data_IF_663415616246
#
_entry.id   IF_663415616246
#
_cell.length_a   1.000
_cell.length_b   1.000
_cell.length_c   1.000
_cell.angle_alpha   90.00
_cell.angle_beta   90.00
_cell.angle_gamma   90.00
#
_symmetry.space_group_name_H-M   'P 1'
#
loop_
_entity.id
_entity.type
_entity.pdbx_description
1 polymer ?
#
# COMPACT_ATOMS: atom_id res chain seq x y z
N UNK A 1 -11.29 -50.94 2.00
CA UNK A 1 -11.33 -49.83 1.74
C UNK A 1 -11.60 -48.50 1.76
N UNK A 2 -11.92 -47.74 2.78
CA UNK A 2 -12.16 -46.33 2.86
C UNK A 2 -12.07 -45.45 1.75
N UNK A 3 -13.12 -45.15 0.99
CA UNK A 3 -12.88 -43.87 0.00
C UNK A 3 -14.07 -42.88 0.68
N UNK A 4 -13.14 -41.86 0.56
CA UNK A 4 -13.78 -40.25 0.71
C UNK A 4 -14.18 -40.21 -0.65
N UNK A 5 -16.04 -39.74 -0.31
CA UNK A 5 -16.68 -38.91 -1.15
C UNK A 5 -16.49 -38.14 -1.66
N UNK A 6 -16.08 -37.73 -3.32
CA UNK A 6 -15.67 -36.32 -3.83
C UNK A 6 -16.85 -35.36 -3.19
N UNK A 7 -17.86 -35.70 -2.75
CA UNK A 7 -19.12 -34.52 -2.60
C UNK A 7 -18.97 -34.52 -1.08
N UNK A 8 -18.34 -35.13 0.02
CA UNK A 8 -18.17 -34.89 1.10
C UNK A 8 -17.90 -33.64 1.44
N UNK A 9 -18.68 -32.85 2.07
CA UNK A 9 -18.23 -31.05 2.56
C UNK A 9 -17.57 -31.54 3.78
N UNK A 10 -16.10 -30.23 3.42
CA UNK A 10 -15.39 -30.19 4.49
C UNK A 10 -15.72 -30.32 5.67
N UNK A 11 -16.40 -31.57 6.35
CA UNK A 11 -16.93 -31.09 7.41
C UNK A 11 -16.11 -31.34 8.39
N UNK A 12 -14.92 -32.23 8.91
CA UNK A 12 -13.95 -32.66 9.71
C UNK A 12 -12.71 -31.35 9.58
N UNK A 13 -13.11 -30.00 10.16
CA UNK A 13 -11.85 -29.52 10.38
C UNK A 13 -12.23 -29.88 12.03
N UNK A 14 -10.96 -30.20 12.41
CA UNK A 14 -11.14 -30.77 14.29
C UNK A 14 -10.73 -29.18 14.75
N UNK A 15 -11.90 -28.82 14.89
CA UNK A 15 -12.14 -27.61 16.65
C UNK A 15 -11.15 -26.59 15.92
N UNK A 16 -11.18 -25.23 14.88
CA UNK A 16 -10.70 -24.32 15.22
C UNK A 16 -10.12 -23.75 16.38
N UNK A 17 -9.17 -23.52 16.73
CA UNK A 17 -8.72 -23.07 17.88
C UNK A 17 -9.11 -21.27 17.94
N UNK A 18 -9.50 -20.69 19.42
CA UNK A 18 -9.41 -19.46 19.71
C UNK A 18 -8.70 -18.62 18.64
N UNK A 19 -7.68 -18.66 18.61
CA UNK A 19 -6.43 -18.56 18.03
C UNK A 19 -6.43 -18.25 16.55
N UNK A 20 -6.34 -19.13 15.84
CA UNK A 20 -7.16 -19.24 14.47
C UNK A 20 -8.36 -18.53 14.28
N UNK A 21 -9.33 -18.54 15.34
CA UNK A 21 -10.24 -17.96 14.82
C UNK A 21 -9.93 -16.15 14.98
N UNK A 22 -9.70 -15.61 15.46
CA UNK A 22 -8.95 -14.38 15.73
C UNK A 22 -8.21 -14.53 14.37
N UNK A 23 -7.39 -15.06 14.06
CA UNK A 23 -6.03 -14.96 12.91
C UNK A 23 -7.00 -14.92 11.36
N UNK A 24 -8.39 -15.55 11.00
CA UNK A 24 -9.15 -15.31 9.96
C UNK A 24 -9.74 -14.45 10.20
N UNK A 25 -10.94 -13.94 11.14
CA UNK A 25 -11.78 -12.84 11.47
C UNK A 25 -10.78 -11.16 11.23
N UNK A 26 -9.22 -11.24 12.06
CA UNK A 26 -8.14 -10.38 11.46
C UNK A 26 -7.77 -10.33 9.57
N UNK A 27 -7.81 -11.55 9.27
CA UNK A 27 -7.45 -11.50 7.67
C UNK A 27 -8.86 -10.78 6.88
N UNK A 28 -10.20 -11.61 7.17
CA UNK A 28 -11.53 -10.90 6.68
C UNK A 28 -11.49 -9.47 6.96
N UNK A 29 -10.75 -8.62 7.96
CA UNK A 29 -11.49 -7.36 8.75
C UNK A 29 -10.26 -6.24 7.48
N UNK A 30 -9.33 -7.35 7.88
CA UNK A 30 -8.27 -6.00 7.51
C UNK A 30 -7.47 -6.61 6.05
N UNK A 31 -7.67 -7.76 5.35
CA UNK A 31 -6.79 -7.92 4.28
C UNK A 31 -7.88 -8.77 3.08
N UNK A 32 -8.94 -8.85 3.50
CA UNK A 32 -9.99 -9.20 2.44
C UNK A 32 -9.87 -8.31 0.69
N UNK A 33 -9.70 -7.53 0.96
CA UNK A 33 -9.58 -6.66 -0.02
C UNK A 33 -8.26 -6.55 -0.65
N UNK A 34 -7.41 -6.55 -0.59
CA UNK A 34 -6.33 -7.60 -1.27
C UNK A 34 -6.11 -9.20 -1.85
N UNK A 35 -6.92 -9.88 -1.30
CA UNK A 35 -6.51 -11.44 -1.63
C UNK A 35 -7.93 -10.94 -3.18
N UNK A 36 -7.08 -11.86 -4.00
CA UNK A 36 -8.18 -11.84 -5.18
C UNK A 36 -9.87 -13.10 -4.82
N UNK A 37 -10.86 -12.92 -5.43
CA UNK A 37 -12.17 -12.71 -5.09
C UNK A 37 -11.81 -14.66 -5.36
N UNK A 38 -11.43 -15.21 -5.88
CA UNK A 38 -11.33 -16.80 -5.76
C UNK A 38 -10.72 -17.34 -4.73
N UNK A 39 -10.05 -16.90 -4.38
CA UNK A 39 -9.21 -17.33 -3.04
C UNK A 39 -10.38 -16.85 -1.42
N UNK A 40 -10.90 -15.96 -2.21
CA UNK A 40 -11.81 -15.18 -0.95
C UNK A 40 -13.00 -16.23 -1.16
N UNK A 41 -13.57 -16.47 -2.03
CA UNK A 41 -14.35 -17.88 -1.90
C UNK A 41 -14.61 -19.34 -1.28
N UNK A 42 -13.39 -19.47 -1.36
CA UNK A 42 -12.43 -20.81 -0.98
C UNK A 42 -12.22 -20.53 0.41
N UNK A 43 -11.98 -18.79 1.15
CA UNK A 43 -12.07 -19.14 2.32
C UNK A 43 -13.38 -18.76 3.04
N UNK A 44 -14.40 -18.36 2.32
CA UNK A 44 -15.29 -18.00 2.78
C UNK A 44 -15.81 -19.10 4.44
N UNK A 45 -15.67 -20.20 3.89
CA UNK A 45 -16.00 -21.16 4.75
C UNK A 45 -15.45 -21.65 5.77
N UNK A 46 -13.78 -20.70 6.39
CA UNK A 46 -12.91 -20.65 7.05
C UNK A 46 -13.49 -19.57 8.02
N UNK A 47 -13.95 -18.72 7.60
CA UNK A 47 -14.52 -17.51 7.90
C UNK A 47 -16.22 -17.37 8.44
N UNK A 48 -16.48 -18.69 8.13
CA UNK A 48 -18.08 -18.72 9.26
C UNK A 48 -17.81 -19.42 9.82
N UNK A 49 -16.44 -20.52 10.04
CA UNK A 49 -16.12 -21.20 10.89
C UNK A 49 -16.08 -20.29 11.77
N UNK A 50 -14.56 -19.43 11.87
CA UNK A 50 -14.13 -18.81 12.87
C UNK A 50 -15.09 -17.80 13.56
N UNK A 51 -15.97 -17.09 12.81
CA UNK A 51 -17.33 -16.34 13.22
C UNK A 51 -18.34 -17.23 14.20
N UNK A 52 -18.75 -19.09 14.10
CA UNK A 52 -19.21 -19.41 14.87
C UNK A 52 -18.07 -20.09 15.95
N UNK A 53 -16.95 -20.51 15.61
CA UNK A 53 -15.90 -20.95 17.01
C UNK A 53 -16.13 -19.38 18.01
N UNK A 54 -15.91 -18.42 17.68
CA UNK A 54 -16.14 -17.08 18.44
C UNK A 54 -17.45 -16.47 18.88
N UNK A 55 -18.15 -17.12 18.71
CA UNK A 55 -19.79 -16.65 19.32
C UNK A 55 -19.70 -17.22 20.54
N UNK A 56 -19.13 -18.45 21.18
CA UNK A 56 -19.13 -19.03 22.05
C UNK A 56 -18.37 -18.48 23.26
N UNK A 57 -16.94 -17.59 22.92
CA UNK A 57 -15.95 -17.01 23.62
C UNK A 57 -16.00 -15.93 23.95
N UNK A 58 -16.80 -14.89 24.56
CA UNK A 58 -17.05 -13.60 24.64
C UNK A 58 -15.50 -12.71 25.24
N UNK A 59 -14.45 -13.19 25.59
CA UNK A 59 -13.41 -12.82 25.56
C UNK A 59 -12.75 -12.46 24.47
N UNK A 60 -12.50 -13.47 23.17
CA UNK A 60 -11.86 -13.31 22.00
C UNK A 60 -12.70 -12.53 21.32
N UNK A 61 -14.01 -13.01 21.19
CA UNK A 61 -14.40 -11.54 20.67
C UNK A 61 -14.13 -10.43 20.67
N UNK A 62 -14.56 -10.02 22.35
CA UNK A 62 -14.09 -8.71 22.42
C UNK A 62 -12.86 -7.90 22.31
N UNK A 63 -11.96 -8.77 22.27
CA UNK A 63 -10.66 -8.61 21.63
C UNK A 63 -10.34 -8.28 20.35
N UNK A 64 -11.13 -8.77 19.59
CA UNK A 64 -11.12 -7.86 17.88
C UNK A 64 -12.40 -6.91 18.07
N UNK A 65 -12.97 -6.64 18.53
CA UNK A 65 -13.70 -5.74 18.48
C UNK A 65 -12.70 -4.25 19.26
N UNK A 66 -11.73 -4.19 19.99
CA UNK A 66 -11.02 -3.68 20.47
C UNK A 66 -9.45 -3.06 19.76
N UNK A 67 -9.36 -4.17 18.71
CA UNK A 67 -8.13 -3.73 18.15
C UNK A 67 -8.89 -3.12 16.73
N UNK A 68 -8.14 -1.57 16.56
CA UNK A 68 -7.95 -1.15 14.99
C UNK A 68 -7.26 -0.42 14.87
N UNK A 69 -6.92 -0.17 13.41
CA UNK A 69 -5.86 0.42 12.63
C UNK A 69 -6.57 1.59 12.22
N UNK A 70 -5.60 2.74 12.46
CA UNK A 70 -5.92 4.08 12.28
C UNK A 70 -4.71 4.36 11.28
N UNK A 71 -5.02 5.08 10.15
CA UNK A 71 -4.21 5.65 9.34
C UNK A 71 -3.35 6.47 9.65
N UNK A 72 -2.08 6.54 9.48
CA UNK A 72 -1.22 8.00 10.03
C UNK A 72 -1.85 9.47 9.58
N UNK A 73 -2.57 9.44 8.35
CA UNK A 73 -2.92 10.21 7.54
C UNK A 73 -4.36 10.62 7.92
N UNK A 74 -4.99 12.16 7.49
CA UNK A 74 -6.47 12.27 7.20
C UNK A 74 -7.17 11.39 6.64
N UNK A 75 -8.05 10.55 7.38
CA UNK A 75 -8.77 9.62 7.05
C UNK A 75 -10.07 9.98 5.82
N UNK A 76 -9.78 9.21 4.71
CA UNK A 76 -11.11 9.50 3.68
C UNK A 76 -11.40 8.17 3.45
N UNK A 77 -12.78 8.34 2.83
CA UNK A 77 -13.77 7.30 2.25
C UNK A 77 -12.78 6.58 1.31
N UNK A 78 -12.57 5.20 1.00
CA UNK A 78 -12.05 4.47 0.10
C UNK A 78 -13.13 4.49 -0.91
N UNK A 79 -12.45 5.09 -2.45
CA UNK A 79 -12.98 5.01 -3.65
C UNK A 79 -13.63 4.02 -4.11
N UNK A 80 -14.62 3.93 -4.64
CA UNK A 80 -15.61 2.34 -5.07
C UNK A 80 -14.56 1.87 -6.22
N UNK A 81 -14.25 0.57 -6.32
CA UNK A 81 -13.55 -0.36 -7.43
C UNK A 81 -14.43 -0.81 -8.07
N UNK A 82 -14.26 -0.63 -9.15
CA UNK A 82 -15.37 -1.14 -10.13
C UNK A 82 -14.79 -3.09 -10.18
N UNK A 83 -15.54 -3.65 -10.07
CA UNK A 83 -15.77 -5.46 -9.34
C UNK A 83 -15.26 -6.63 -10.26
N UNK A 84 -15.78 -6.45 -11.26
CA UNK A 84 -15.14 -7.37 -12.46
C UNK A 84 -13.57 -6.90 -13.10
N UNK A 85 -14.02 -5.39 -12.90
CA UNK A 85 -12.06 -5.43 -13.33
C UNK A 85 -11.06 -5.53 -12.13
N UNK A 86 -11.53 -5.16 -10.54
CA UNK A 86 -10.53 -5.76 -10.27
C UNK A 86 -10.56 -7.12 -9.82
N UNK A 87 -10.98 -8.05 -10.31
CA UNK A 87 -11.01 -9.75 -10.00
C UNK A 87 -10.30 -10.06 -11.31
N UNK A 88 -10.35 -9.72 -12.74
CA UNK A 88 -9.34 -9.68 -13.67
C UNK A 88 -8.02 -9.50 -13.37
N UNK A 89 -7.47 -7.96 -12.42
CA UNK A 89 -6.43 -7.78 -12.50
C UNK A 89 -6.00 -8.81 -11.19
N UNK A 90 -6.61 -8.94 -10.12
CA UNK A 90 -6.19 -9.78 -9.12
C UNK A 90 -5.72 -11.36 -9.67
N UNK A 91 -6.72 -11.53 -10.65
CA UNK A 91 -6.67 -13.28 -11.42
C UNK A 91 -5.56 -12.79 -12.35
N UNK A 92 -5.46 -12.23 -12.92
CA UNK A 92 -4.06 -11.78 -14.06
C UNK A 92 -2.49 -12.01 -13.22
N UNK A 93 -2.88 -11.06 -12.43
CA UNK A 93 -1.47 -11.00 -11.35
C UNK A 93 -1.25 -12.67 -10.32
N UNK A 94 -2.14 -13.20 -10.13
CA UNK A 94 -2.48 -14.69 -9.62
C UNK A 94 -1.54 -15.59 -10.76
N UNK A 95 -2.09 -15.67 -11.67
CA UNK A 95 -1.89 -16.89 -12.89
C UNK A 95 -0.78 -15.83 -13.80
N UNK A 96 0.11 -15.06 -13.37
CA UNK A 96 1.09 -14.64 -14.06
C UNK A 96 0.71 -13.92 -15.39
N UNK A 97 -0.19 -13.52 -16.08
CA UNK A 97 -0.78 -12.87 -17.33
C UNK A 97 -1.11 -11.77 -17.54
N UNK A 98 -1.31 -11.44 -18.77
CA UNK A 98 -1.73 -9.81 -19.35
C UNK A 98 -2.66 -9.66 -19.18
N UNK A 99 -2.95 -8.53 -18.39
CA UNK A 99 -4.82 -8.28 -18.84
C UNK A 99 -4.60 -6.88 -19.60
N UNK A 100 -6.01 -6.88 -20.63
CA UNK A 100 -6.09 -6.04 -21.47
C UNK A 100 -7.36 -4.95 -20.65
N UNK A 101 -7.01 -3.67 -20.42
CA UNK A 101 -8.41 -2.80 -19.68
C UNK A 101 -8.16 -1.39 -20.52
N UNK A 102 -9.13 -0.83 -19.49
CA UNK A 102 -9.72 0.70 -19.97
C UNK A 102 -9.25 1.45 -18.87
N UNK A 103 -8.46 2.24 -18.98
CA UNK A 103 -8.10 2.96 -17.56
C UNK A 103 -8.55 4.40 -17.79
N UNK A 104 -8.79 5.40 -16.68
CA UNK A 104 -9.23 6.91 -16.97
C UNK A 104 -7.87 7.24 -16.15
N UNK A 105 -7.18 7.86 -16.81
CA UNK A 105 -6.12 8.98 -16.41
C UNK A 105 -6.39 10.08 -15.68
N UNK A 106 -5.59 10.50 -14.95
CA UNK A 106 -6.02 11.67 -13.61
C UNK A 106 -6.21 12.93 -14.26
N UNK A 107 -4.82 13.34 -15.21
CA UNK A 107 -4.87 14.08 -15.91
C UNK A 107 -5.73 13.93 -17.15
N UNK A 108 -5.79 15.46 -18.45
CA UNK A 108 -6.62 15.68 -20.00
C UNK A 108 -7.90 15.25 -19.42
N UNK A 109 -8.66 16.17 -18.52
CA UNK A 109 -10.23 15.79 -18.55
C UNK A 109 -11.21 13.97 -18.15
N UNK A 110 -9.83 13.27 -17.86
CA UNK A 110 -10.21 11.74 -17.58
C UNK A 110 -10.52 11.28 -18.45
N UNK A 111 -9.63 11.50 -19.82
CA UNK A 111 -9.65 10.36 -20.60
C UNK A 111 -9.81 8.66 -20.38
N UNK A 112 -10.45 8.18 -21.36
CA UNK A 112 -10.07 6.70 -20.87
C UNK A 112 -9.70 6.23 -22.30
N UNK A 113 -7.93 5.42 -21.92
CA UNK A 113 -7.33 4.85 -22.55
C UNK A 113 -7.29 3.42 -22.53
N UNK A 114 -7.08 2.85 -23.35
CA UNK A 114 -6.62 0.91 -23.78
C UNK A 114 -5.38 0.75 -23.58
N UNK A 115 -5.33 -0.08 -22.79
CA UNK A 115 -4.19 -0.36 -22.46
C UNK A 115 -3.70 -2.30 -22.44
N UNK A 116 -2.73 -2.61 -22.54
CA UNK A 116 -2.65 -4.29 -22.17
C UNK A 116 -0.92 -4.21 -21.54
N UNK A 117 -1.50 -4.76 -20.22
CA UNK A 117 -0.71 -4.50 -18.67
C UNK A 117 0.46 -5.53 -18.52
N UNK A 118 1.53 -5.63 -17.86
CA UNK A 118 2.11 -7.03 -17.58
C UNK A 118 1.91 -6.64 -15.84
N UNK A 119 0.79 -7.35 -15.34
CA UNK A 119 1.06 -7.17 -13.53
C UNK A 119 1.88 -7.61 -12.72
N UNK A 120 2.65 -6.66 -12.00
CA UNK A 120 3.95 -6.89 -10.98
C UNK A 120 3.46 -6.81 -9.90
N UNK A 121 2.97 -6.47 -9.23
CA UNK A 121 2.50 -6.60 -7.78
C UNK A 121 1.24 -5.30 -7.31
N UNK A 122 0.90 -5.51 -5.94
CA UNK A 122 -0.57 -4.53 -5.91
C UNK A 122 0.07 -4.33 -4.61
N UNK A 123 0.00 -2.62 -4.40
CA UNK A 123 0.24 -2.07 -3.25
C UNK A 123 -1.01 -1.26 -2.63
N UNK A 124 -1.28 -1.09 -1.31
CA UNK A 124 -2.40 -0.42 -0.45
C UNK A 124 -1.55 0.41 -0.14
N UNK A 125 -2.17 1.89 -0.35
CA UNK A 125 -1.51 2.98 -0.13
C UNK A 125 -2.68 4.11 0.65
N UNK A 126 -2.31 4.04 2.02
CA UNK A 126 -3.80 4.68 2.61
C UNK A 126 -5.41 3.99 2.41
N UNK A 127 -6.27 4.78 1.52
CA UNK A 127 -7.43 4.34 1.05
C UNK A 127 -7.57 3.97 -0.13
N UNK A 128 -5.85 3.58 -1.13
CA UNK A 128 -6.51 3.85 -2.35
C UNK A 128 -5.46 2.27 -2.53
N UNK A 129 -5.71 1.38 -3.69
CA UNK A 129 -4.83 0.16 -4.20
C UNK A 129 -4.36 0.76 -5.48
N UNK A 130 -3.03 -0.09 -5.77
CA UNK A 130 -2.39 0.31 -7.03
C UNK A 130 -1.93 -0.87 -7.77
N UNK A 131 -1.98 -1.16 -8.29
CA UNK A 131 -1.55 -1.80 -9.36
C UNK A 131 -0.26 -1.27 -9.94
N UNK A 132 0.82 -1.96 -9.81
CA UNK A 132 2.34 -1.88 -10.29
C UNK A 132 2.27 -2.66 -11.79
N UNK A 133 2.14 -1.91 -12.42
CA UNK A 133 2.87 -3.00 -13.51
C UNK A 133 3.61 -2.53 -14.90
N UNK A 134 4.18 -2.77 -15.84
CA UNK A 134 4.54 -2.22 -17.27
C UNK A 134 3.17 -2.40 -17.96
N UNK A 135 3.78 -1.50 -19.11
CA UNK A 135 2.97 -1.44 -20.53
C UNK A 135 3.92 -2.45 -21.36
N UNK A 136 2.43 -2.70 -22.69
CA UNK A 136 3.10 -3.46 -23.85
C UNK A 136 4.01 -2.86 -24.45
N UNK A 137 3.90 -1.64 -24.26
CA UNK A 137 4.46 -0.37 -25.41
C UNK A 137 5.71 0.05 -24.68
N UNK A 138 5.73 0.06 -23.45
CA UNK A 138 6.71 0.75 -22.72
C UNK A 138 7.51 -0.14 -21.63
N UNK A 139 8.69 -0.20 -21.11
CA UNK A 139 9.12 -1.05 -19.82
C UNK A 139 9.10 -0.76 -19.02
N UNK A 140 8.95 1.08 -18.92
CA UNK A 140 9.03 1.47 -17.14
C UNK A 140 7.88 1.27 -16.95
N UNK A 141 8.12 0.67 -15.24
CA UNK A 141 7.54 0.39 -14.14
C UNK A 141 6.50 1.57 -13.94
N UNK A 142 5.24 1.46 -13.54
CA UNK A 142 3.81 2.31 -13.44
C UNK A 142 2.85 1.65 -12.20
N UNK A 143 2.69 2.90 -11.89
CA UNK A 143 1.47 2.30 -11.03
C UNK A 143 0.17 2.92 -11.46
N UNK A 144 -0.72 2.52 -11.30
CA UNK A 144 -2.49 2.43 -11.86
C UNK A 144 -3.26 2.25 -10.33
N UNK A 145 -3.98 3.18 -10.33
CA UNK A 145 -5.20 3.22 -9.40
C UNK A 145 -6.64 2.39 -9.86
N UNK A 146 -6.50 1.15 -8.85
CA UNK A 146 -7.57 0.67 -8.88
C UNK A 146 -8.87 0.99 -9.54
N UNK A 147 -9.25 1.90 -8.36
CA UNK A 147 -10.65 2.70 -8.93
C UNK A 147 -10.57 3.48 -10.18
N UNK A 148 -9.76 3.64 -10.98
CA UNK A 148 -9.92 4.09 -12.32
C UNK A 148 -9.66 3.52 -13.28
N UNK A 149 -9.87 1.69 -13.19
CA UNK A 149 -10.37 1.24 -14.40
C UNK A 149 -11.63 0.80 -14.42
N UNK A 150 -12.15 0.72 -15.49
CA UNK A 150 -13.28 0.81 -16.04
C UNK A 150 -13.99 -0.56 -16.47
N UNK A 151 -12.80 -0.91 -17.26
CA UNK A 151 -12.47 -2.56 -17.18
C UNK A 151 -11.65 -3.63 -17.26
N UNK A 152 -11.72 -4.22 -16.53
CA UNK A 152 -10.42 -5.53 -17.59
C UNK A 152 -10.08 -6.70 -17.51
N UNK A 153 -9.90 -7.50 -18.44
CA UNK A 153 -9.81 -8.90 -18.98
C UNK A 153 -8.75 -9.52 -19.09
N UNK A 154 -8.67 -10.66 -18.40
CA UNK A 154 -7.64 -11.17 -18.37
C UNK A 154 -7.06 -12.24 -19.98
N UNK A 155 -5.95 -11.57 -20.40
CA UNK A 155 -5.51 -12.53 -21.32
C UNK A 155 -4.91 -13.57 -21.14
N UNK A 156 -4.73 -14.62 -22.51
CA UNK A 156 -4.12 -15.95 -22.27
C UNK A 156 -2.31 -16.02 -22.21
N UNK A 157 -1.98 -14.78 -22.80
CA UNK A 157 -0.67 -14.22 -22.48
C UNK A 157 -0.09 -14.18 -21.55
N UNK A 158 1.25 -14.73 -21.00
CA UNK A 158 2.05 -14.37 -20.41
C UNK A 158 2.71 -13.25 -19.39
N UNK A 159 2.66 -12.59 -18.59
CA UNK A 159 3.06 -11.73 -17.73
C UNK A 159 4.17 -11.36 -18.38
N UNK A 160 4.98 -9.85 -18.84
CA UNK A 160 6.42 -9.68 -18.93
C UNK A 160 6.95 -9.44 -17.71
N UNK A 161 7.73 -9.77 -17.05
CA UNK A 161 8.22 -9.18 -15.74
C UNK A 161 10.04 -8.37 -16.48
N UNK A 162 10.30 -7.34 -15.97
CA UNK A 162 11.64 -6.64 -15.96
C UNK A 162 12.62 -7.86 -15.20
N UNK A 163 13.53 -7.90 -15.82
CA UNK A 163 14.75 -8.77 -15.04
C UNK A 163 14.88 -8.63 -13.68
N UNK A 164 15.03 -7.49 -12.85
CA UNK A 164 15.58 -7.01 -11.68
C UNK A 164 14.53 -6.66 -10.78
N UNK A 165 12.91 -6.91 -11.58
CA UNK A 165 12.23 -6.28 -10.36
C UNK A 165 12.07 -6.55 -9.41
N UNK A 166 11.87 -6.07 -8.25
CA UNK A 166 11.62 -6.47 -6.76
C UNK A 166 10.59 -4.85 -6.31
N UNK A 167 9.74 -5.55 -5.70
CA UNK A 167 8.72 -4.58 -5.53
C UNK A 167 9.04 -3.96 -4.22
N UNK A 168 10.03 -4.36 -2.97
CA UNK A 168 10.17 -3.87 -1.77
C UNK A 168 11.07 -2.12 -2.29
N UNK A 169 12.20 -2.70 -3.38
CA UNK A 169 13.00 -2.08 -3.81
C UNK A 169 12.46 -0.58 -4.77
N UNK A 170 11.07 -1.12 -5.31
CA UNK A 170 10.66 -0.35 -6.23
C UNK A 170 9.60 0.65 -5.09
N UNK A 171 9.36 0.16 -3.94
CA UNK A 171 8.47 1.02 -3.02
C UNK A 171 9.63 2.01 -2.35
N UNK A 172 10.58 1.54 -1.25
CA UNK A 172 12.02 1.86 -1.11
C UNK A 172 12.49 3.21 -1.92
N UNK A 173 12.20 3.16 -3.29
CA UNK A 173 12.29 4.41 -4.24
C UNK A 173 12.00 5.43 -4.25
N UNK A 174 10.86 5.84 -3.73
CA UNK A 174 10.15 6.27 -2.89
C UNK A 174 8.41 6.87 -4.61
N UNK A 175 8.99 5.40 -4.97
CA UNK A 175 8.15 5.47 -6.18
C UNK A 175 6.33 6.04 -6.42
N UNK A 176 6.02 5.53 -5.07
CA UNK A 176 4.76 5.67 -4.40
C UNK A 176 4.84 7.32 -3.81
N UNK A 177 5.47 7.93 -3.13
CA UNK A 177 5.62 8.96 -2.79
C UNK A 177 5.20 10.35 -3.75
N UNK A 178 4.78 10.49 -5.01
CA UNK A 178 4.67 11.19 -6.01
C UNK A 178 5.80 11.95 -6.70
N UNK A 179 6.50 12.05 -7.75
CA UNK A 179 7.28 12.96 -7.99
C UNK A 179 7.18 14.28 -7.93
N UNK A 180 8.32 14.96 -7.14
CA UNK A 180 8.44 16.26 -6.92
C UNK A 180 8.46 17.18 -8.20
N UNK A 181 9.45 16.06 -9.81
CA UNK A 181 9.76 16.67 -10.59
C UNK A 181 9.27 15.80 -11.73
N UNK A 182 7.93 15.51 -12.26
CA UNK A 182 7.98 14.22 -13.26
C UNK A 182 9.40 14.14 -14.66
N UNK A 183 9.73 15.04 -14.62
CA UNK A 183 10.71 15.05 -15.75
C UNK A 183 12.06 14.27 -15.39
N UNK A 184 12.48 13.83 -14.55
CA UNK A 184 13.18 12.96 -13.58
C UNK A 184 12.81 11.88 -12.50
N UNK A 185 13.87 11.11 -12.38
CA UNK A 185 13.71 10.00 -11.62
C UNK A 185 13.68 10.54 -10.39
N UNK A 186 13.09 10.21 -9.14
CA UNK A 186 13.14 10.18 -7.93
C UNK A 186 14.91 10.16 -6.96
N UNK A 187 15.44 10.99 -6.57
CA UNK A 187 16.51 11.04 -6.10
C UNK A 187 16.42 10.88 -4.61
N UNK A 188 17.37 10.16 -4.11
CA UNK A 188 17.88 9.96 -2.65
C UNK A 188 18.80 11.27 -1.83
N UNK A 189 17.99 11.97 -1.50
CA UNK A 189 18.59 13.35 -0.40
C UNK A 189 19.16 12.79 0.74
N UNK A 190 20.39 13.21 1.36
CA UNK A 190 20.31 13.80 2.94
C UNK A 190 19.83 14.62 3.19
N UNK A 191 18.56 14.29 3.88
CA UNK A 191 17.50 15.25 4.53
C UNK A 191 18.42 15.71 6.19
N UNK A 192 18.48 17.10 6.24
CA UNK A 192 18.88 17.43 7.70
C UNK A 192 17.71 18.67 7.95
N UNK A 193 17.18 17.84 9.69
CA UNK A 193 16.36 18.73 10.25
C UNK A 193 16.44 19.57 11.33
N UNK A 194 16.58 20.53 11.35
CA UNK A 194 16.59 20.96 13.26
C UNK A 194 15.61 21.51 13.79
N UNK A 195 15.35 21.06 14.70
CA UNK A 195 13.87 20.77 15.69
C UNK A 195 13.91 20.75 17.42
N UNK A 196 12.80 21.60 18.00
CA UNK A 196 12.71 21.28 19.23
C UNK A 196 13.12 19.93 20.03
N UNK A 197 13.67 19.91 21.11
CA UNK A 197 13.59 18.33 21.72
C UNK A 197 11.95 17.59 21.76
N UNK A 198 11.78 18.65 22.17
CA UNK A 198 9.99 17.55 22.34
C UNK A 198 9.71 17.25 20.96
N UNK A 199 9.80 17.90 19.68
CA UNK A 199 9.54 17.72 18.37
C UNK A 199 10.59 16.34 18.03
N UNK A 200 11.71 16.72 18.13
CA UNK A 200 13.03 15.67 17.68
C UNK A 200 12.55 14.34 17.81
N UNK A 201 11.70 14.40 19.72
CA UNK A 201 12.05 12.90 20.36
C UNK A 201 11.15 11.78 19.15
N UNK A 202 10.10 12.37 18.40
CA UNK A 202 9.32 11.45 17.48
C UNK A 202 10.15 10.95 16.66
N UNK A 203 11.47 11.31 16.27
CA UNK A 203 12.17 10.73 14.97
C UNK A 203 13.10 9.71 15.96
N UNK A 204 13.56 9.45 17.30
CA UNK A 204 13.87 8.57 18.26
C UNK A 204 12.93 7.16 18.26
N UNK A 205 11.42 7.58 17.97
CA UNK A 205 10.24 6.18 18.60
C UNK A 205 9.91 6.27 16.97
N UNK A 206 10.38 6.90 16.24
CA UNK A 206 9.87 6.67 14.84
C UNK A 206 10.84 6.95 13.68
N UNK A 207 11.63 6.18 12.90
CA UNK A 207 12.96 6.57 11.95
C UNK A 207 12.41 6.84 10.44
N UNK A 208 13.07 7.54 9.90
CA UNK A 208 12.92 7.97 8.46
C UNK A 208 13.84 6.77 7.67
N UNK A 209 14.56 6.56 8.20
CA UNK A 209 15.44 5.47 7.18
C UNK A 209 16.61 5.03 8.55
N UNK A 210 16.98 3.63 8.36
CA UNK A 210 17.64 2.79 8.57
C UNK A 210 19.15 3.58 9.36
N UNK A 211 19.45 4.83 8.21
CA UNK A 211 20.88 5.74 8.55
C UNK A 211 20.68 6.93 9.32
N UNK A 212 19.21 6.96 9.65
CA UNK A 212 19.19 8.27 10.54
C UNK A 212 19.74 8.27 11.69
N UNK A 213 20.44 9.51 12.24
CA UNK A 213 20.87 10.43 13.06
C UNK A 213 19.82 10.79 14.29
N UNK A 214 20.19 11.21 15.09
CA UNK A 214 19.57 12.10 16.21
C UNK A 214 20.70 12.97 17.06
N UNK A 215 21.18 13.94 16.83
CA UNK A 215 22.33 14.64 17.38
C UNK A 215 21.52 16.21 18.11
N UNK A 216 22.33 16.29 19.24
CA UNK A 216 21.86 17.16 20.02
C UNK A 216 22.93 18.18 19.66
N UNK A 217 22.04 19.27 19.14
CA UNK A 217 23.01 20.70 18.87
C UNK A 217 23.53 21.21 19.91
N UNK A 218 22.40 21.66 21.14
CA UNK A 218 22.40 22.54 22.06
C UNK A 218 21.40 21.57 23.01
N UNK A 219 21.76 22.69 24.48
CA UNK A 219 19.91 22.06 25.31
C UNK A 219 18.83 22.09 24.42
N UNK A 220 18.25 22.37 23.76
CA UNK A 220 16.81 22.95 23.00
C UNK A 220 16.93 22.55 21.99
N UNK A 221 17.76 22.42 21.03
CA UNK A 221 18.04 21.78 19.52
C UNK A 221 18.67 20.76 19.17
N UNK A 222 17.78 19.77 18.69
CA UNK A 222 18.32 18.59 18.23
C UNK A 222 18.60 18.74 16.56
N UNK A 223 19.44 17.91 15.75
CA UNK A 223 19.85 17.96 14.13
C UNK A 223 19.26 16.15 14.12
N UNK A 224 18.10 16.33 13.16
CA UNK A 224 18.13 14.86 12.68
C UNK A 224 18.45 14.45 11.23
N UNK A 225 19.35 13.83 10.84
CA UNK A 225 20.19 13.60 9.27
C UNK A 225 18.91 12.00 8.71
N UNK A 226 18.76 11.96 7.55
CA UNK A 226 18.57 10.77 7.44
C UNK A 226 18.69 10.74 5.45
N UNK A 227 18.95 10.04 5.03
CA UNK A 227 18.78 9.80 3.51
C UNK A 227 17.43 9.13 3.17
N UNK A 228 16.62 10.15 2.49
CA UNK A 228 15.39 9.46 2.20
C UNK A 228 15.09 10.39 0.42
N UNK A 229 13.93 9.63 -0.17
CA UNK A 229 13.77 9.73 -1.44
C UNK A 229 12.72 11.04 -1.29
N UNK A 230 13.49 12.32 -2.19
CA UNK A 230 13.14 13.45 -2.06
C UNK A 230 11.50 13.31 -3.24
N UNK A 231 10.28 12.94 -2.77
CA UNK A 231 9.09 12.99 -3.25
C UNK A 231 7.93 14.13 -2.45
N UNK A 232 6.82 14.84 -3.76
CA UNK A 232 6.17 15.43 -2.85
C UNK A 232 5.56 15.02 -1.46
N UNK A 233 5.30 13.69 -1.18
CA UNK A 233 4.79 13.17 0.06
C UNK A 233 5.79 13.37 1.01
N UNK A 234 7.42 13.59 1.04
CA UNK A 234 8.13 13.97 2.19
C UNK A 234 7.40 15.57 2.13
N UNK A 235 7.39 16.73 1.08
CA UNK A 235 7.34 17.67 0.92
C UNK A 235 5.84 18.42 1.93
N UNK A 236 4.58 17.78 1.36
CA UNK A 236 4.21 17.70 2.21
C UNK A 236 3.94 17.38 3.85
N UNK A 237 4.11 16.19 4.28
CA UNK A 237 4.37 15.82 5.47
C UNK A 237 5.45 16.84 6.38
N UNK A 238 6.45 17.43 5.57
CA UNK A 238 7.31 18.56 6.34
C UNK A 238 6.52 19.61 6.75
N UNK A 239 5.57 19.97 5.81
CA UNK A 239 5.10 21.31 5.29
C UNK A 239 3.78 20.93 6.91
N UNK A 240 3.70 20.04 7.17
CA UNK A 240 2.67 19.28 8.39
C UNK A 240 3.43 19.95 9.68
N UNK A 241 4.62 20.20 9.97
CA UNK A 241 5.13 20.33 11.59
C UNK A 241 5.30 21.93 11.49
N UNK A 242 5.21 22.60 10.29
CA UNK A 242 4.92 24.06 10.40
C UNK A 242 6.49 24.83 11.40
N UNK A 243 5.92 25.70 12.38
CA UNK A 243 7.07 26.22 13.24
C UNK A 243 7.98 25.89 13.99
N UNK A 244 6.97 24.04 14.10
CA UNK A 244 8.34 23.43 14.58
C UNK A 244 9.81 22.90 14.14
N UNK A 245 9.90 23.15 12.78
CA UNK A 245 10.90 23.07 11.99
C UNK A 245 11.56 24.19 11.83
N UNK A 246 12.77 24.41 12.68
CA UNK A 246 13.74 25.55 12.98
C UNK A 246 15.01 25.51 11.70
N UNK A 247 14.86 24.69 11.37
CA UNK A 247 15.73 24.58 9.72
C UNK A 247 15.49 23.34 9.27
N UNK A 248 15.71 23.10 7.48
CA UNK A 248 15.68 22.32 6.53
C UNK A 248 16.76 22.46 5.97
N UNK A 249 17.39 21.12 5.63
CA UNK A 249 18.23 21.07 4.34
C UNK A 249 18.28 19.54 3.81
N UNK A 250 18.74 19.95 2.29
CA UNK A 250 19.28 20.86 1.78
C UNK A 250 18.05 21.97 1.15
N UNK A 251 18.87 22.71 0.21
CA UNK A 251 17.88 24.37 0.25
C UNK A 251 16.75 23.89 -0.43
N UNK A 252 16.81 22.20 -1.55
CA UNK A 252 16.49 22.27 -2.41
C UNK A 252 14.93 21.83 -1.80
N UNK A 253 14.86 21.34 -1.13
CA UNK A 253 13.81 20.87 -0.03
C UNK A 253 12.89 21.99 0.86
N UNK A 254 14.06 23.02 1.48
CA UNK A 254 13.19 24.19 2.29
C UNK A 254 12.60 24.69 1.18
N UNK A 255 13.05 25.07 -0.46
CA UNK A 255 12.28 26.01 -0.98
C UNK A 255 10.99 24.83 -1.61
N UNK A 256 11.03 23.53 -1.36
CA UNK A 256 9.64 23.41 -2.05
C UNK A 256 8.38 23.05 -0.75
N UNK A 257 9.10 23.10 0.59
CA UNK A 257 8.34 23.47 1.76
C UNK A 257 7.23 24.77 1.69
N UNK A 258 8.49 25.56 1.35
CA UNK A 258 7.86 27.01 2.09
C UNK A 258 7.34 27.51 0.17
N UNK A 259 7.73 27.25 -0.84
CA UNK A 259 7.04 27.87 -1.73
C UNK A 259 5.52 27.20 -1.47
N UNK A 260 4.78 29.07 -1.89
CA UNK A 260 3.58 29.11 -1.75
C UNK A 260 3.11 28.96 -3.05
N UNK A 261 2.16 27.29 -3.18
CA UNK A 261 1.93 28.13 -5.05
C UNK A 261 0.58 28.92 -5.18
N UNK A 262 1.52 30.23 -6.28
CA UNK A 262 0.75 31.29 -6.69
C UNK A 262 0.16 30.96 -7.98
#
# INVERSE_FOLDING_TARGET
GWRWRSDAPIQSLPHMTSSQAVTFMMVEEHLKHLLPPSLISEMNPWFDLAKRSLSTQNNVRQWINRVRIVPATQPVIPPLVERQAQQSIYEGLLQDKQIECIYRSRGHLGEEKSYILNPLGLVQKGAIIYLICTRLDKSDVQTFALHRFKSATVLDTRAMHPVDFDIDSYIDSGALGFRVDFSKPTENIELKLIMHEDDAQYFTESQLSKNQKVEALNDQLYQISAVVPFTSQLVWWLRSFGKKLVRIEPVEVFNAVHEIES
#
